data_IF_382575757927
#
_entry.id   IF_382575757927
#
_cell.length_a   1.000
_cell.length_b   1.000
_cell.length_c   1.000
_cell.angle_alpha   90.00
_cell.angle_beta   90.00
_cell.angle_gamma   90.00
#
_symmetry.space_group_name_H-M   'P 1'
#
loop_
_entity.id
_entity.type
_entity.pdbx_description
1 polymer ?
#
# COMPACT_ATOMS: atom_id res chain seq x y z
N UNK A 1 -32.24 0.93 23.20
CA UNK A 1 -31.84 0.09 23.38
C UNK A 1 -30.71 -0.25 22.05
N UNK A 2 -29.43 -0.26 22.09
CA UNK A 2 -28.26 -0.39 20.95
C UNK A 2 -28.26 -1.93 20.37
N UNK A 3 -29.15 -2.18 19.78
CA UNK A 3 -28.45 -3.82 19.17
C UNK A 3 -26.95 -3.97 18.77
N UNK A 4 -26.64 -5.25 19.15
CA UNK A 4 -25.28 -5.30 18.69
C UNK A 4 -25.49 -6.30 17.88
N UNK A 5 -25.13 -5.89 16.66
CA UNK A 5 -24.86 -6.67 15.34
C UNK A 5 -23.75 -7.02 15.20
N UNK A 6 -23.64 -8.58 15.67
CA UNK A 6 -22.37 -9.17 15.76
C UNK A 6 -22.24 -10.16 14.24
N UNK A 7 -22.24 -9.84 13.39
CA UNK A 7 -22.64 -10.23 12.06
C UNK A 7 -22.81 -11.79 11.84
N UNK A 8 -22.49 -12.61 11.08
CA UNK A 8 -22.82 -13.68 11.06
C UNK A 8 -21.36 -14.28 10.17
N UNK A 9 -21.48 -15.99 10.45
CA UNK A 9 -20.16 -16.67 10.07
C UNK A 9 -20.11 -17.12 8.76
N UNK A 10 -19.03 -16.88 7.20
CA UNK A 10 -18.96 -17.10 6.58
C UNK A 10 -18.43 -18.80 5.97
N UNK A 11 -18.61 -19.84 5.01
CA UNK A 11 -18.19 -21.06 4.35
C UNK A 11 -17.18 -20.48 4.19
N UNK A 12 -16.55 -21.77 3.95
CA UNK A 12 -15.47 -22.22 2.90
C UNK A 12 -15.56 -21.97 1.41
N UNK A 13 -16.24 -22.24 1.33
CA UNK A 13 -17.15 -22.40 -0.24
C UNK A 13 -17.35 -20.99 -1.26
N UNK A 14 -17.18 -19.91 -0.24
CA UNK A 14 -17.82 -18.57 -0.82
C UNK A 14 -17.07 -18.08 -2.03
N UNK A 15 -17.59 -18.15 -3.17
CA UNK A 15 -17.10 -17.90 -3.80
C UNK A 15 -16.99 -16.45 -4.54
N UNK A 16 -17.68 -15.45 -4.00
CA UNK A 16 -17.90 -14.03 -4.17
C UNK A 16 -17.97 -13.10 -2.61
N UNK A 17 -17.21 -12.42 -2.34
CA UNK A 17 -17.17 -11.26 -1.74
C UNK A 17 -17.54 -10.01 -1.68
N UNK A 18 -18.05 -9.46 -1.10
CA UNK A 18 -18.41 -7.67 -1.67
C UNK A 18 -16.91 -7.16 -1.03
N UNK A 19 -16.27 -6.71 -1.80
CA UNK A 19 -14.85 -5.65 -1.76
C UNK A 19 -16.11 -4.79 -1.24
N UNK A 20 -15.45 -4.77 0.58
CA UNK A 20 -15.96 -3.28 0.77
C UNK A 20 -16.27 -2.43 0.04
N UNK A 21 -17.47 -1.51 -0.48
CA UNK A 21 -17.50 -0.33 -0.49
C UNK A 21 -17.15 0.74 0.47
N UNK A 22 -15.94 1.34 -0.10
CA UNK A 22 -15.05 2.84 0.78
C UNK A 22 -13.79 2.19 1.63
N UNK A 23 -12.83 1.93 0.85
CA UNK A 23 -11.41 2.19 1.25
C UNK A 23 -11.72 3.58 1.65
N UNK A 24 -12.16 4.49 2.79
CA UNK A 24 -12.20 5.51 3.65
C UNK A 24 -10.73 6.11 2.47
N UNK A 25 -11.32 6.87 1.41
CA UNK A 25 -10.09 8.17 1.69
C UNK A 25 -9.68 9.19 2.34
N UNK A 26 -8.48 8.42 3.42
CA UNK A 26 -8.40 9.63 4.04
C UNK A 26 -7.37 10.79 4.06
N UNK A 27 -8.06 11.47 4.31
CA UNK A 27 -6.46 12.57 4.16
C UNK A 27 -5.34 12.64 5.04
N UNK A 28 -4.43 11.99 4.10
CA UNK A 28 -3.33 11.95 4.34
C UNK A 28 -2.82 13.89 4.25
N UNK A 29 -1.76 14.05 5.82
CA UNK A 29 -1.22 15.42 5.48
C UNK A 29 -0.21 14.97 4.26
N UNK A 30 0.53 16.67 3.60
CA UNK A 30 1.26 16.75 2.97
C UNK A 30 2.50 16.03 3.48
N UNK A 31 3.39 14.99 2.83
CA UNK A 31 4.34 14.80 3.45
C UNK A 31 5.13 13.48 2.58
N UNK A 32 5.74 12.72 2.75
CA UNK A 32 6.57 11.47 2.21
C UNK A 32 6.10 9.99 2.53
N UNK A 33 5.48 9.47 1.86
CA UNK A 33 4.91 8.12 1.89
C UNK A 33 5.63 7.06 1.10
N UNK A 34 5.51 5.66 2.15
CA UNK A 34 5.71 4.56 1.50
C UNK A 34 4.31 4.51 -0.08
N UNK A 35 4.17 3.53 -0.73
CA UNK A 35 3.23 3.40 -1.93
C UNK A 35 2.98 1.88 -1.96
N UNK A 36 2.35 1.20 -2.22
CA UNK A 36 2.04 0.21 -2.95
C UNK A 36 1.03 -0.07 -4.22
N UNK A 37 1.41 0.01 -5.35
CA UNK A 37 0.33 -0.52 -5.87
C UNK A 37 -0.86 -1.69 -6.32
N UNK A 38 -1.83 -1.34 -5.70
CA UNK A 38 -2.82 -2.08 -5.65
C UNK A 38 -3.22 -2.90 -6.64
N UNK A 39 -3.97 -2.14 -8.08
CA UNK A 39 -4.56 -1.99 -8.63
C UNK A 39 -4.16 -1.41 -10.17
N UNK A 40 -3.43 -1.96 -11.36
CA UNK A 40 -3.51 -0.65 -12.69
C UNK A 40 -4.80 -1.02 -13.83
N UNK A 41 -5.73 0.38 -14.33
CA UNK A 41 -6.53 -0.03 -15.03
C UNK A 41 -5.86 0.59 -16.07
N UNK A 42 -6.18 0.23 -17.58
CA UNK A 42 -5.70 0.79 -19.16
C UNK A 42 -7.22 1.63 -18.92
N UNK A 43 -7.19 2.82 -19.36
CA UNK A 43 -8.18 3.50 -19.83
C UNK A 43 -7.86 4.44 -20.74
N UNK A 44 -8.72 5.23 -21.33
CA UNK A 44 -8.23 6.89 -22.20
C UNK A 44 -9.03 7.56 -22.05
N UNK A 45 -8.41 9.08 -21.49
CA UNK A 45 -8.19 10.12 -21.63
C UNK A 45 -8.91 10.73 -23.49
N UNK A 46 -10.24 11.43 -23.04
CA UNK A 46 -10.99 11.87 -24.39
C UNK A 46 -10.10 13.61 -24.77
N UNK A 47 -9.54 13.97 -24.10
CA UNK A 47 -8.33 15.37 -24.41
C UNK A 47 -9.34 16.24 -23.71
N UNK A 48 -8.80 17.63 -23.63
CA UNK A 48 -8.90 18.70 -23.18
C UNK A 48 -8.17 19.98 -23.89
N UNK A 49 -8.68 21.03 -23.64
CA UNK A 49 -8.18 22.22 -24.28
C UNK A 49 -6.92 22.63 -24.08
N UNK A 50 -6.01 21.66 -23.39
CA UNK A 50 -4.72 21.76 -22.94
C UNK A 50 -3.99 20.42 -23.21
N UNK A 51 -4.52 19.53 -23.56
CA UNK A 51 -3.67 18.21 -23.83
C UNK A 51 -4.77 17.39 -24.81
N UNK A 52 -4.52 16.85 -25.79
CA UNK A 52 -4.62 16.08 -26.42
C UNK A 52 -5.21 14.49 -25.90
N UNK A 53 -6.10 14.04 -26.84
CA UNK A 53 -6.95 12.66 -26.07
C UNK A 53 -5.56 11.49 -26.17
N UNK A 54 -5.57 10.79 -25.42
CA UNK A 54 -4.26 10.01 -25.16
C UNK A 54 -4.96 8.80 -24.37
N UNK A 55 -4.16 7.60 -24.47
CA UNK A 55 -4.39 6.68 -23.38
C UNK A 55 -4.11 6.82 -21.72
N UNK A 56 -4.37 6.44 -20.74
CA UNK A 56 -3.99 6.94 -19.76
C UNK A 56 -3.92 4.98 -19.00
N UNK A 57 -3.14 5.38 -17.96
CA UNK A 57 -3.05 4.11 -16.99
C UNK A 57 -3.93 4.97 -15.43
N UNK A 58 -4.64 4.24 -15.02
CA UNK A 58 -5.10 4.53 -13.81
C UNK A 58 -5.11 3.76 -12.76
N UNK A 59 -3.53 4.28 -11.68
CA UNK A 59 -3.28 3.50 -10.68
C UNK A 59 -4.04 3.87 -9.15
N UNK A 60 -4.12 2.67 -9.13
CA UNK A 60 -4.96 2.82 -7.25
C UNK A 60 -3.66 2.40 -6.14
N UNK A 61 -3.22 3.27 -5.90
CA UNK A 61 -1.76 2.91 -4.84
C UNK A 61 -2.56 3.29 -3.30
N UNK A 62 -1.75 2.51 -2.90
CA UNK A 62 -2.19 2.26 -0.80
C UNK A 62 -0.79 3.06 -0.46
N UNK A 63 -1.15 4.11 -0.20
CA UNK A 63 -0.52 4.78 0.88
C UNK A 63 -0.60 4.64 2.36
N UNK A 64 0.61 4.22 2.55
CA UNK A 64 0.96 3.95 4.31
C UNK A 64 1.74 4.87 4.91
N UNK A 65 1.08 5.49 6.01
CA UNK A 65 1.78 6.56 6.47
C UNK A 65 2.50 5.41 7.85
N UNK A 66 3.53 6.21 8.39
CA UNK A 66 4.72 5.80 9.93
C UNK A 66 3.66 5.20 11.10
N UNK A 67 2.49 5.95 10.75
CA UNK A 67 1.37 5.37 12.17
C UNK A 67 0.78 3.89 11.45
N UNK A 68 0.72 4.00 10.72
CA UNK A 68 0.34 2.76 10.20
C UNK A 68 -1.23 3.20 9.40
N UNK A 69 -1.70 4.39 9.41
CA UNK A 69 -3.04 4.91 8.96
C UNK A 69 -2.86 4.21 7.18
N UNK A 70 -3.31 3.20 6.32
CA UNK A 70 -3.69 3.44 5.10
C UNK A 70 -4.41 4.04 4.09
N UNK A 71 -4.18 5.19 3.32
CA UNK A 71 -5.34 5.50 2.63
C UNK A 71 -5.23 5.23 0.74
N UNK A 72 -6.33 5.04 0.06
CA UNK A 72 -6.09 5.00 -1.37
C UNK A 72 -5.83 6.13 -2.14
N UNK A 73 -4.98 6.40 -2.86
CA UNK A 73 -4.90 7.46 -3.73
C UNK A 73 -4.55 7.04 -5.30
N UNK A 74 -5.77 7.56 -6.27
CA UNK A 74 -5.75 7.78 -7.47
C UNK A 74 -4.93 8.24 -8.22
N UNK A 75 -3.89 7.63 -9.19
CA UNK A 75 -2.71 8.68 -9.58
C UNK A 75 -3.45 8.60 -11.06
N UNK A 76 -3.36 9.59 -11.96
CA UNK A 76 -3.53 9.17 -13.68
C UNK A 76 -2.47 9.63 -14.51
N UNK A 77 -1.87 8.44 -14.82
CA UNK A 77 -0.57 8.37 -15.64
C UNK A 77 -0.89 8.99 -17.22
N UNK A 78 -0.83 10.11 -17.72
CA UNK A 78 -0.87 10.47 -18.94
C UNK A 78 0.08 9.41 -20.50
N UNK A 79 -0.38 9.00 -21.09
CA UNK A 79 0.43 8.80 -22.17
C UNK A 79 0.57 9.40 -23.44
N UNK A 80 1.32 10.88 -22.77
CA UNK A 80 1.17 11.89 -23.85
C UNK A 80 3.07 12.60 -23.69
N UNK A 81 3.45 12.91 -24.66
CA UNK A 81 4.91 13.79 -24.55
C UNK A 81 5.02 14.54 -23.74
N UNK A 82 3.87 15.29 -23.34
CA UNK A 82 4.35 15.93 -22.18
C UNK A 82 4.14 16.20 -20.58
N UNK A 83 3.64 14.33 -20.45
CA UNK A 83 3.30 14.15 -18.91
C UNK A 83 3.84 12.61 -19.19
N UNK A 84 5.20 12.18 -20.13
CA UNK A 84 5.70 10.97 -19.94
C UNK A 84 6.92 11.02 -19.37
N UNK A 85 7.52 12.08 -18.95
CA UNK A 85 8.48 12.58 -17.61
C UNK A 85 7.49 11.56 -16.18
N UNK A 86 6.63 11.83 -15.86
CA UNK A 86 5.66 11.42 -14.52
C UNK A 86 5.71 9.90 -15.13
N UNK A 87 5.74 9.04 -16.27
CA UNK A 87 5.55 7.58 -16.21
C UNK A 87 7.15 7.43 -15.70
N UNK A 88 8.15 8.07 -16.45
CA UNK A 88 9.20 7.82 -16.26
C UNK A 88 9.93 7.64 -14.69
N UNK A 89 8.84 8.75 -14.01
CA UNK A 89 9.93 8.50 -13.09
C UNK A 89 8.81 7.74 -11.71
N UNK A 90 7.63 7.28 -12.42
CA UNK A 90 6.95 6.31 -11.14
C UNK A 90 7.43 4.76 -11.48
N UNK A 91 8.30 4.72 -12.66
CA UNK A 91 9.02 3.37 -12.95
C UNK A 91 9.83 3.71 -12.01
N UNK A 92 10.82 4.62 -12.70
CA UNK A 92 11.98 4.48 -11.44
C UNK A 92 11.65 4.67 -9.96
N UNK A 93 10.86 5.17 -9.30
CA UNK A 93 10.23 4.97 -7.73
C UNK A 93 9.81 3.79 -7.38
N UNK A 94 9.49 2.88 -8.10
CA UNK A 94 8.83 1.21 -8.08
C UNK A 94 10.34 0.53 -8.55
N UNK A 95 11.55 0.66 -8.86
CA UNK A 95 12.87 0.45 -9.39
C UNK A 95 12.79 -0.36 -10.40
N UNK A 96 12.36 0.53 -11.39
CA UNK A 96 12.77 -0.40 -12.53
C UNK A 96 13.67 -0.37 -13.39
N UNK A 97 14.66 -1.06 -13.76
CA UNK A 97 16.05 -1.02 -14.35
C UNK A 97 15.72 -0.01 -15.82
N UNK A 98 17.10 0.65 -15.19
CA UNK A 98 16.87 1.46 -16.74
C UNK A 98 17.93 0.61 -18.09
N UNK A 99 17.71 1.32 -19.47
CA UNK A 99 18.30 0.38 -20.42
C UNK A 99 19.44 1.23 -20.73
N UNK A 100 20.34 -0.12 -20.56
CA UNK A 100 22.25 0.56 -21.00
C UNK A 100 22.33 1.47 -21.73
N UNK A 101 21.57 1.36 -23.38
CA UNK A 101 21.58 1.56 -24.48
C UNK A 101 21.35 3.10 -24.77
N UNK A 102 20.12 4.03 -23.45
CA UNK A 102 19.66 4.85 -23.68
C UNK A 102 19.60 5.71 -22.79
N UNK A 103 19.87 5.18 -21.51
CA UNK A 103 19.83 5.57 -20.38
C UNK A 103 18.10 5.82 -19.63
N UNK A 104 17.16 5.30 -20.68
CA UNK A 104 16.25 5.22 -20.52
C UNK A 104 15.16 4.20 -19.23
N UNK A 105 14.45 4.14 -18.90
CA UNK A 105 13.65 3.75 -17.67
C UNK A 105 12.64 2.69 -18.61
N UNK A 106 13.29 1.35 -18.19
CA UNK A 106 12.02 0.30 -18.87
C UNK A 106 10.93 0.14 -18.06
N UNK A 107 9.94 -0.03 -19.53
CA UNK A 107 8.16 0.46 -18.78
C UNK A 107 8.12 -0.87 -18.99
N UNK A 108 7.43 -1.70 -18.11
CA UNK A 108 6.76 -3.14 -17.88
C UNK A 108 4.93 -2.99 -17.02
N UNK A 109 4.31 -2.10 -17.61
CA UNK A 109 2.96 -2.28 -17.51
C UNK A 109 2.21 -3.19 -16.51
N UNK A 110 3.12 -4.37 -17.50
CA UNK A 110 2.30 -5.85 -16.92
C UNK A 110 3.11 -6.32 -15.11
N UNK A 111 3.98 -5.36 -14.48
CA UNK A 111 4.99 -5.68 -13.70
C UNK A 111 4.73 -4.73 -12.36
N UNK A 112 3.82 -3.78 -12.84
CA UNK A 112 3.00 -2.68 -11.95
C UNK A 112 2.73 -3.14 -10.74
N UNK A 113 1.62 -3.99 -10.75
CA UNK A 113 0.49 -4.10 -9.41
C UNK A 113 1.72 -4.91 -8.38
N UNK A 114 1.59 -5.01 -7.24
CA UNK A 114 2.36 -5.53 -5.79
C UNK A 114 3.68 -4.99 -5.85
N UNK A 115 3.93 -3.79 -6.98
CA UNK A 115 5.52 -2.95 -6.65
C UNK A 115 4.66 -1.78 -5.69
N UNK A 116 5.90 -1.57 -4.78
CA UNK A 116 6.10 -0.42 -4.00
C UNK A 116 7.12 0.40 -4.42
N UNK A 117 6.82 1.79 -4.09
CA UNK A 117 8.15 2.66 -3.87
C UNK A 117 7.93 3.86 -3.22
N UNK A 118 8.50 4.97 -3.27
CA UNK A 118 8.16 6.45 -2.33
C UNK A 118 7.61 7.18 -3.22
N UNK A 119 6.77 7.98 -2.13
CA UNK A 119 6.52 9.46 -3.57
C UNK A 119 6.04 10.38 -2.26
N UNK A 120 5.68 11.68 -2.55
CA UNK A 120 5.25 12.85 -2.23
C UNK A 120 4.06 13.40 -2.62
N UNK A 121 2.86 13.16 -1.38
CA UNK A 121 1.48 13.44 -1.61
C UNK A 121 1.66 15.04 -1.25
N UNK A 122 0.40 15.65 -2.22
CA UNK A 122 -0.11 16.80 -1.62
C UNK A 122 -1.39 17.05 -1.45
N UNK A 123 -2.14 17.50 -0.73
CA UNK A 123 -3.82 17.65 -0.53
C UNK A 123 -3.84 18.80 -1.43
N UNK A 124 -4.72 18.72 -2.11
CA UNK A 124 -5.56 19.68 -3.57
C UNK A 124 -6.61 19.87 -2.74
N UNK A 125 -6.96 20.98 -3.05
CA UNK A 125 -8.57 21.75 -2.63
C UNK A 125 -8.86 22.09 -3.93
N UNK A 126 -10.62 21.59 -4.10
CA UNK A 126 -11.32 21.33 -5.22
C UNK A 126 -12.49 22.00 -4.74
N UNK A 127 -13.39 22.81 -6.08
CA UNK A 127 -14.65 22.95 -5.74
C UNK A 127 -15.30 22.13 -6.18
N UNK A 128 -16.60 21.53 -5.85
CA UNK A 128 -17.63 20.72 -6.22
C UNK A 128 -18.48 21.55 -7.32
N UNK A 129 -19.10 20.75 -8.26
CA UNK A 129 -20.44 21.78 -8.50
C UNK A 129 -21.02 22.27 -7.79
N UNK A 130 -21.27 21.79 -6.50
CA UNK A 130 -22.15 22.60 -5.56
C UNK A 130 -21.68 23.53 -4.79
N UNK A 131 -20.30 23.87 -5.16
CA UNK A 131 -19.96 25.32 -4.72
C UNK A 131 -19.01 24.59 -3.10
N UNK A 132 -18.95 23.72 -3.15
CA UNK A 132 -18.34 23.58 -1.52
C UNK A 132 -16.70 23.34 -2.33
N UNK A 133 -15.66 23.55 -0.81
CA UNK A 133 -14.66 23.57 -0.87
C UNK A 133 -14.35 21.81 -0.62
N UNK A 134 -13.18 21.49 -1.15
CA UNK A 134 -13.22 19.80 -0.89
C UNK A 134 -11.66 19.57 -1.17
N UNK A 135 -11.23 18.58 -0.18
CA UNK A 135 -9.74 18.46 -0.36
C UNK A 135 -9.73 16.99 -0.69
N UNK A 136 -8.75 16.81 -1.97
CA UNK A 136 -8.66 15.39 -2.11
C UNK A 136 -6.24 15.20 -2.15
N UNK A 137 -6.10 13.86 -1.90
CA UNK A 137 -4.53 13.32 -2.04
C UNK A 137 -4.37 13.39 -3.48
N UNK A 138 -3.41 14.07 -4.12
CA UNK A 138 -2.59 13.62 -4.92
C UNK A 138 -1.26 13.56 -5.15
N UNK A 139 -0.96 12.95 -5.75
CA UNK A 139 0.70 12.70 -5.81
C UNK A 139 1.46 14.06 -6.85
N UNK A 140 2.15 14.58 -6.09
CA UNK A 140 3.10 15.40 -6.25
C UNK A 140 4.26 15.02 -7.14
N UNK A 141 5.10 13.60 -6.10
CA UNK A 141 6.04 13.66 -7.13
C UNK A 141 6.89 12.02 -6.73
N UNK A 142 6.82 11.30 -7.53
CA UNK A 142 7.20 9.86 -7.60
C UNK A 142 8.89 9.78 -6.82
N UNK A 143 9.42 9.60 -5.63
CA UNK A 143 10.50 9.79 -5.44
C UNK A 143 11.28 8.00 -5.59
N UNK A 144 12.80 8.53 -6.21
CA UNK A 144 13.73 7.21 -6.69
C UNK A 144 13.95 6.32 -5.54
N UNK A 145 14.07 5.55 -5.25
CA UNK A 145 15.10 4.47 -4.28
C UNK A 145 16.41 5.29 -4.05
N UNK A 146 16.86 5.46 -2.17
CA UNK A 146 17.68 6.18 -2.07
C UNK A 146 17.48 8.17 -2.13
N UNK A 147 16.71 8.20 -2.43
CA UNK A 147 16.45 9.89 -2.54
C UNK A 147 16.63 9.81 -1.08
N UNK A 148 17.50 11.31 -0.94
CA UNK A 148 18.00 11.88 0.63
C UNK A 148 16.25 12.33 1.43
N UNK A 149 15.56 12.40 0.52
CA UNK A 149 14.41 13.49 1.19
C UNK A 149 13.25 12.11 2.10
N UNK A 150 13.30 10.63 1.51
CA UNK A 150 13.01 9.47 1.92
C UNK A 150 13.07 9.22 3.39
N UNK A 151 12.41 9.58 4.23
CA UNK A 151 13.37 9.50 6.04
C UNK A 151 13.58 8.27 5.87
N UNK A 152 15.22 8.15 6.64
CA UNK A 152 16.12 6.94 7.14
C UNK A 152 15.05 6.32 8.44
N UNK A 153 14.42 6.15 8.75
CA UNK A 153 13.07 5.58 9.64
C UNK A 153 11.89 4.84 8.95
N UNK A 154 12.08 4.92 7.84
CA UNK A 154 11.61 4.21 6.72
C UNK A 154 12.06 2.56 5.76
N UNK A 155 13.85 2.63 6.10
CA UNK A 155 14.53 1.90 5.84
C UNK A 155 14.91 1.10 7.34
N UNK A 156 14.27 0.80 8.60
CA UNK A 156 14.55 0.21 9.80
C UNK A 156 13.27 -0.72 9.37
N UNK A 157 14.42 -2.25 8.78
CA UNK A 157 13.68 -3.68 9.79
C UNK A 157 13.45 -3.42 11.04
N UNK A 158 11.88 -3.97 10.93
CA UNK A 158 11.12 -4.23 12.36
C UNK A 158 12.32 -5.16 13.18
N UNK A 159 13.44 -4.54 13.48
CA UNK A 159 13.65 -5.66 14.92
C UNK A 159 13.24 -5.79 15.85
N UNK A 160 12.00 -7.10 15.92
CA UNK A 160 11.74 -7.75 17.10
C UNK A 160 12.98 -8.19 17.77
N UNK A 161 13.08 -7.40 19.02
CA UNK A 161 14.13 -7.92 19.76
C UNK A 161 13.49 -9.78 20.06
N UNK A 162 14.23 -10.35 19.69
CA UNK A 162 14.08 -11.68 20.50
C UNK A 162 13.20 -11.88 21.43
N UNK A 163 11.98 -12.38 21.65
CA UNK A 163 10.76 -12.35 22.45
C UNK A 163 12.30 -13.41 23.78
N UNK A 164 12.33 -13.10 25.32
CA UNK A 164 12.82 -14.12 26.21
C UNK A 164 11.96 -14.71 26.24
N UNK A 165 11.96 -15.84 25.48
CA UNK A 165 12.23 -17.50 25.80
C UNK A 165 12.22 -17.52 27.23
N UNK A 166 11.07 -17.23 27.92
CA UNK A 166 10.50 -17.82 29.16
C UNK A 166 11.22 -19.14 29.18
N UNK A 167 12.35 -19.46 30.21
CA UNK A 167 12.52 -21.20 30.20
C UNK A 167 11.42 -21.72 30.86
N UNK A 168 10.56 -22.59 30.50
CA UNK A 168 9.41 -23.57 31.55
C UNK A 168 10.50 -24.34 32.15
N UNK A 169 10.42 -23.82 33.65
CA UNK A 169 10.97 -24.95 34.76
C UNK A 169 10.40 -26.43 34.31
N UNK A 170 10.98 -27.38 34.07
CA UNK A 170 10.53 -28.61 34.12
C UNK A 170 9.59 -29.06 35.52
N UNK A 171 8.48 -29.21 35.22
CA UNK A 171 7.74 -29.44 36.24
C UNK A 171 8.30 -30.91 37.25
N UNK A 172 8.30 -31.14 38.21
CA UNK A 172 9.08 -32.15 38.66
C UNK A 172 7.91 -33.69 38.89
N UNK A 173 8.93 -34.45 38.33
CA UNK A 173 7.31 -35.72 38.35
C UNK A 173 7.62 -36.27 39.84
N UNK A 174 6.48 -36.23 40.18
CA UNK A 174 6.28 -37.08 41.93
C UNK A 174 6.68 -38.63 41.20
N UNK A 175 7.36 -39.17 42.32
CA UNK A 175 7.58 -40.56 42.04
C UNK A 175 6.40 -41.44 42.51
N UNK A 176 6.49 -42.76 41.64
CA UNK A 176 5.29 -43.70 41.78
C UNK A 176 4.83 -43.82 43.00
N UNK A 177 3.77 -43.98 43.29
CA UNK A 177 3.90 -44.74 44.92
C UNK A 177 3.93 -46.55 45.02
N UNK A 178 4.91 -46.72 46.02
CA UNK A 178 5.42 -48.47 46.22
C UNK A 178 3.96 -49.09 45.42
N UNK A 179 3.99 -50.53 45.23
CA UNK A 179 3.30 -51.16 45.45
C UNK A 179 3.35 -51.88 46.69
N UNK A 180 2.08 -52.37 47.43
CA UNK A 180 2.00 -52.91 48.73
C UNK A 180 2.11 -54.23 48.39
N UNK A 181 3.26 -54.79 49.31
CA UNK A 181 3.57 -56.64 49.59
C UNK A 181 2.10 -56.91 50.96
N UNK A 182 1.76 -58.06 50.44
CA UNK A 182 0.91 -59.39 51.31
C UNK A 182 1.11 -60.34 50.11
N UNK A 183 1.80 -61.38 50.30
CA UNK A 183 1.46 -62.63 50.94
C UNK A 183 1.12 -64.13 50.13
N UNK A 184 2.01 -64.77 49.94
CA UNK A 184 1.34 -66.27 50.84
C UNK A 184 3.07 -67.16 50.79
#
# INVERSE_FOLDING_TARGET
MAENDKGYALDWDMTEAEAGEGYESVLLPEGIYQFEVRNMKRERFEGSPKMAACPRAHLELKVTAADGTSSIVHERLMLNSKMVWKVGQFFEAIGAPRNPDSDKVMINWNAVEGKAGWLKLKVRSYTTKDGEERQSNEVAEFLRPGDERIPASAFAPVYQPPQPVQAQMPVPVAPAPAPNQWTV
#
